data_IF_099937861643
#
_entry.id   IF_099937861643
#
_cell.length_a   1.000
_cell.length_b   1.000
_cell.length_c   1.000
_cell.angle_alpha   90.00
_cell.angle_beta   90.00
_cell.angle_gamma   90.00
#
_symmetry.space_group_name_H-M   'P 1'
#
loop_
_entity.id
_entity.type
_entity.pdbx_description
1 polymer ?
#
# COMPACT_ATOMS: atom_id res chain seq x y z
N UNK A 1 -16.91 17.13 -37.47
CA UNK A 1 -15.11 16.64 -38.01
C UNK A 1 -14.30 17.50 -36.37
N UNK A 2 -14.78 17.92 -34.79
CA UNK A 2 -14.19 18.31 -34.01
C UNK A 2 -12.81 17.23 -33.71
N UNK A 3 -13.31 15.98 -33.74
CA UNK A 3 -12.35 14.77 -33.25
C UNK A 3 -10.93 14.56 -33.40
N UNK A 4 -10.64 15.45 -34.68
CA UNK A 4 -9.14 15.50 -35.33
C UNK A 4 -7.86 16.45 -34.56
N UNK A 5 -8.67 17.21 -34.04
CA UNK A 5 -8.07 18.24 -32.73
C UNK A 5 -7.98 17.97 -31.83
N UNK A 6 -8.83 16.59 -31.10
CA UNK A 6 -9.00 16.07 -30.18
C UNK A 6 -8.33 14.88 -30.20
N UNK A 7 -7.71 14.64 -30.99
CA UNK A 7 -6.90 13.32 -31.45
C UNK A 7 -5.37 13.51 -30.80
N UNK A 8 -5.19 14.10 -31.01
CA UNK A 8 -3.52 14.89 -30.85
C UNK A 8 -3.20 14.59 -28.53
N UNK A 9 -4.38 15.49 -28.57
CA UNK A 9 -4.04 15.39 -26.95
C UNK A 9 -4.78 14.38 -26.11
N UNK A 10 -5.60 13.58 -26.61
CA UNK A 10 -5.77 12.00 -26.18
C UNK A 10 -4.79 11.37 -26.17
N UNK A 11 -4.21 10.90 -27.41
CA UNK A 11 -3.02 9.96 -27.46
C UNK A 11 -2.48 10.62 -26.61
N UNK A 12 -1.50 12.12 -26.08
CA UNK A 12 -0.33 12.43 -25.54
C UNK A 12 -1.37 11.90 -24.11
N UNK A 13 -2.77 11.84 -23.57
CA UNK A 13 -2.85 11.88 -22.55
C UNK A 13 -3.05 10.08 -22.23
N UNK A 14 -3.18 9.62 -22.69
CA UNK A 14 -3.31 8.01 -23.02
C UNK A 14 -1.78 7.14 -22.70
N UNK A 15 -1.24 7.97 -23.59
CA UNK A 15 0.39 8.02 -23.37
C UNK A 15 1.05 7.89 -21.53
N UNK A 16 0.30 9.40 -21.33
CA UNK A 16 1.21 9.58 -19.39
C UNK A 16 -0.06 8.86 -19.06
N UNK A 17 -1.17 8.56 -19.30
CA UNK A 17 -1.82 7.80 -17.81
C UNK A 17 -1.44 6.53 -18.14
N UNK A 18 -1.26 6.12 -19.24
CA UNK A 18 -0.77 4.42 -19.15
C UNK A 18 0.81 4.50 -18.56
N UNK A 19 1.78 5.36 -18.69
CA UNK A 19 3.11 5.24 -17.91
C UNK A 19 2.55 5.46 -16.47
N UNK A 20 1.46 6.34 -16.27
CA UNK A 20 1.23 6.47 -15.07
C UNK A 20 0.52 5.35 -13.74
N UNK A 21 -0.78 4.90 -14.84
CA UNK A 21 -1.12 3.55 -14.52
C UNK A 21 -0.43 2.53 -14.03
N UNK A 22 0.77 2.01 -15.32
CA UNK A 22 1.75 1.12 -14.88
C UNK A 22 2.59 1.49 -13.46
N UNK A 23 3.17 2.77 -13.07
CA UNK A 23 3.67 2.75 -12.23
C UNK A 23 2.81 2.68 -10.52
N UNK A 24 1.50 3.21 -10.83
CA UNK A 24 0.63 3.33 -9.67
C UNK A 24 0.13 1.50 -9.65
N UNK A 25 -0.02 0.76 -10.52
CA UNK A 25 0.02 -0.50 -10.51
C UNK A 25 1.56 -1.22 -9.65
N UNK A 26 2.46 -0.54 -10.13
CA UNK A 26 3.57 -1.75 -9.27
C UNK A 26 3.77 -1.00 -7.86
N UNK A 27 3.42 0.05 -7.78
CA UNK A 27 3.22 0.85 -6.20
C UNK A 27 2.60 0.09 -5.66
N UNK A 28 1.41 -0.29 -6.13
CA UNK A 28 0.25 -1.02 -5.05
C UNK A 28 0.56 -2.20 -5.08
N UNK A 29 0.96 -3.35 -5.91
CA UNK A 29 1.37 -4.34 -5.82
C UNK A 29 3.10 -4.52 -4.80
N UNK A 30 3.47 -3.67 -5.17
CA UNK A 30 4.68 -3.78 -3.58
C UNK A 30 3.81 -3.42 -2.47
N UNK A 31 3.11 -2.34 -2.35
CA UNK A 31 1.87 -2.01 -1.14
C UNK A 31 1.70 -3.34 -0.67
N UNK A 32 0.67 -4.55 -1.19
CA UNK A 32 0.20 -5.57 -1.18
C UNK A 32 0.77 -6.62 -0.58
N UNK A 33 1.91 -7.05 -1.52
CA UNK A 33 3.44 -7.87 -0.77
C UNK A 33 3.68 -7.60 0.21
N UNK A 34 4.17 -6.22 0.90
CA UNK A 34 4.69 -5.99 2.29
C UNK A 34 3.25 -6.20 2.84
N UNK A 35 2.42 -5.98 2.45
CA UNK A 35 1.01 -6.41 3.60
C UNK A 35 1.16 -7.56 3.92
N UNK A 36 0.73 -8.66 2.75
CA UNK A 36 0.95 -10.11 2.77
C UNK A 36 2.22 -10.55 3.85
N UNK A 37 3.51 -10.09 3.51
CA UNK A 37 4.70 -10.54 4.58
C UNK A 37 4.31 -10.18 5.76
N UNK A 38 4.28 -8.35 5.90
CA UNK A 38 3.67 -8.58 7.59
C UNK A 38 2.50 -9.68 8.15
N UNK A 39 1.64 -9.44 7.97
CA UNK A 39 0.71 -10.51 7.98
C UNK A 39 1.26 -12.21 8.37
N UNK A 40 1.66 -12.37 7.51
CA UNK A 40 2.36 -13.92 7.96
C UNK A 40 3.73 -13.89 8.47
N UNK A 41 4.47 -12.51 9.03
CA UNK A 41 5.04 -12.99 10.12
C UNK A 41 4.45 -12.64 11.53
N UNK A 42 3.34 -11.47 11.41
CA UNK A 42 2.58 -11.57 12.26
C UNK A 42 1.90 -12.89 12.90
N UNK A 43 1.22 -13.34 12.16
CA UNK A 43 0.57 -15.13 12.56
C UNK A 43 1.69 -15.76 12.66
N UNK A 44 2.67 -16.02 12.16
CA UNK A 44 3.99 -16.62 12.78
C UNK A 44 4.37 -16.20 14.27
N UNK A 45 4.08 -15.46 14.79
CA UNK A 45 4.43 -14.96 16.39
C UNK A 45 5.86 -14.10 16.27
N UNK A 46 6.62 -13.79 15.12
CA UNK A 46 7.92 -13.27 15.00
C UNK A 46 7.04 -11.63 14.83
N UNK A 47 6.81 -10.86 16.69
CA UNK A 47 6.25 -9.66 16.93
C UNK A 47 7.82 -8.80 16.71
N UNK A 48 8.92 -8.81 16.67
CA UNK A 48 10.09 -8.32 16.27
C UNK A 48 9.79 -7.33 15.04
N UNK A 49 10.17 -8.49 14.01
CA UNK A 49 9.93 -8.48 12.45
C UNK A 49 8.57 -8.46 12.11
N UNK A 50 7.67 -8.08 12.90
CA UNK A 50 6.26 -7.80 12.46
C UNK A 50 5.87 -6.30 12.89
N UNK A 51 6.77 -5.62 13.61
CA UNK A 51 6.65 -4.43 14.44
C UNK A 51 7.96 -3.39 13.30
N UNK A 52 8.53 -4.20 12.92
CA UNK A 52 9.58 -3.75 11.38
C UNK A 52 8.96 -3.63 10.49
N UNK A 53 8.17 -4.83 9.93
CA UNK A 53 7.77 -4.49 8.69
C UNK A 53 6.73 -3.39 8.51
N UNK A 54 6.03 -3.12 9.77
CA UNK A 54 4.74 -2.59 10.48
C UNK A 54 5.30 -0.99 9.67
N UNK A 55 6.55 -0.48 10.67
CA UNK A 55 6.72 0.74 10.37
C UNK A 55 7.32 1.01 8.85
N UNK A 56 7.84 0.13 8.27
CA UNK A 56 8.46 0.25 6.47
C UNK A 56 7.09 0.11 5.79
N UNK A 57 6.04 -0.54 6.11
CA UNK A 57 4.72 -0.34 5.82
C UNK A 57 3.64 0.65 5.68
N UNK A 58 3.94 1.36 7.13
CA UNK A 58 3.18 2.57 7.31
C UNK A 58 4.23 3.50 6.32
N UNK A 59 5.43 3.58 6.03
CA UNK A 59 6.03 4.45 5.84
C UNK A 59 5.27 4.53 3.94
N UNK A 60 5.39 3.54 3.51
CA UNK A 60 5.58 2.87 2.26
C UNK A 60 3.98 3.74 1.97
N UNK A 61 3.26 3.58 2.92
CA UNK A 61 1.82 3.85 2.89
C UNK A 61 2.10 5.68 2.54
N UNK A 62 2.32 6.31 3.36
CA UNK A 62 2.46 7.72 3.24
C UNK A 62 3.46 8.01 2.35
N UNK A 63 4.45 7.29 1.58
CA UNK A 63 4.80 8.03 0.31
C UNK A 63 4.28 7.79 -0.31
N UNK A 64 2.83 6.85 -0.92
CA UNK A 64 1.66 6.51 -1.78
C UNK A 64 0.81 7.41 -1.89
N UNK A 65 0.29 7.96 -0.80
CA UNK A 65 -0.54 9.21 -0.60
C UNK A 65 0.25 10.49 -1.22
N UNK A 66 1.32 10.47 -0.88
CA UNK A 66 1.87 11.78 -1.34
C UNK A 66 2.04 11.95 -2.65
N UNK A 67 2.20 10.68 -3.93
CA UNK A 67 2.01 10.84 -4.66
C UNK A 67 0.71 10.58 -5.65
N UNK A 68 -0.30 10.48 -4.67
CA UNK A 68 -1.69 10.75 -5.14
C UNK A 68 -2.08 9.02 -5.52
N UNK A 69 -1.17 7.72 -5.42
CA UNK A 69 -1.33 6.92 -5.80
C UNK A 69 -2.74 6.03 -4.95
N UNK A 70 -2.88 6.11 -3.75
CA UNK A 70 -3.89 5.77 -2.69
C UNK A 70 -4.50 7.13 -2.14
N UNK A 71 -5.39 7.16 -1.69
CA UNK A 71 -6.13 7.89 -0.99
C UNK A 71 -6.32 8.01 0.74
N UNK A 72 -6.13 9.02 1.63
CA UNK A 72 -5.62 9.24 2.45
C UNK A 72 -6.74 8.19 3.70
N UNK A 73 -7.55 8.47 3.30
CA UNK A 73 -8.61 7.41 3.75
C UNK A 73 -8.23 5.73 3.86
N UNK A 74 -7.83 5.14 2.50
CA UNK A 74 -7.68 4.12 2.37
C UNK A 74 -6.24 3.40 3.64
N UNK A 75 -5.02 4.61 3.15
CA UNK A 75 -3.91 4.25 3.95
C UNK A 75 -4.44 3.95 5.89
N UNK A 76 -5.44 5.68 5.89
CA UNK A 76 -5.42 4.72 7.38
C UNK A 76 -6.21 3.73 7.35
N UNK A 77 -6.98 3.26 6.59
CA UNK A 77 -7.54 2.04 6.93
C UNK A 77 -6.79 0.74 7.02
N UNK A 78 -5.87 0.78 5.87
CA UNK A 78 -4.64 -0.05 6.06
C UNK A 78 -3.65 -0.16 7.03
N UNK A 79 -3.45 1.44 7.56
CA UNK A 79 -2.47 1.37 9.00
C UNK A 79 -3.19 0.40 10.13
N UNK A 80 -4.27 0.92 10.45
CA UNK A 80 -5.17 0.80 11.46
C UNK A 80 -5.22 -0.83 11.21
N UNK A 81 -5.82 -1.38 10.57
CA UNK A 81 -5.98 -3.04 10.28
C UNK A 81 -4.45 -3.64 10.73
N UNK A 82 -3.55 -3.00 9.78
CA UNK A 82 -2.20 -3.68 10.09
C UNK A 82 -1.24 -3.36 11.67
N UNK A 83 -1.98 -2.56 12.25
CA UNK A 83 -1.67 -2.11 13.89
C UNK A 83 -2.50 -2.92 15.03
N UNK A 84 -3.34 -3.43 14.35
CA UNK A 84 -4.68 -4.22 15.24
C UNK A 84 -4.20 -5.34 14.96
N UNK A 85 -3.38 -5.81 14.29
CA UNK A 85 -2.88 -7.56 13.79
C UNK A 85 -2.04 -7.64 14.38
N UNK A 86 -1.34 -6.58 14.50
CA UNK A 86 0.19 -6.79 15.20
C UNK A 86 0.00 -6.65 16.98
N UNK A 87 -0.72 -5.76 17.16
CA UNK A 87 -1.26 -5.38 18.78
C UNK A 87 -1.86 -6.79 19.45
N UNK A 88 -2.75 -7.46 18.44
CA UNK A 88 -3.57 -8.86 18.67
C UNK A 88 -2.79 -9.58 18.99
N UNK A 89 -1.57 -9.79 17.70
CA UNK A 89 -0.34 -11.04 17.79
C UNK A 89 0.50 -10.72 19.18
N UNK A 90 0.62 -9.56 19.53
CA UNK A 90 1.49 -9.17 20.83
C UNK A 90 1.03 -9.48 21.86
N UNK A 91 -0.20 -9.01 21.96
CA UNK A 91 -1.32 -9.74 23.35
C UNK A 91 -1.36 -11.30 23.21
N UNK A 92 -1.23 -12.51 22.31
CA UNK A 92 -1.97 -13.29 22.39
C UNK A 92 -0.12 -14.17 22.79
N UNK A 93 0.88 -13.21 22.29
CA UNK A 93 2.39 -14.14 23.08
C UNK A 93 2.64 -13.61 24.44
N UNK A 94 1.38 -12.52 24.86
CA UNK A 94 1.85 -11.99 26.35
C UNK A 94 0.87 -13.23 27.34
N UNK A 95 -0.08 -13.50 26.40
CA UNK A 95 -1.43 -14.31 27.33
C UNK A 95 -0.48 -15.78 27.71
N UNK A 96 0.06 -16.26 26.43
CA UNK A 96 0.67 -17.27 26.41
C UNK A 96 1.63 -17.57 27.43
N UNK A 97 2.39 -16.63 27.85
CA UNK A 97 3.51 -16.29 28.91
C UNK A 97 2.77 -16.27 30.83
#
# INVERSE_FOLDING_TARGET
MANIKGGRAARKRDRQNAKANKRNTLVKARLHNEHKKLFKKADAGDREAAERDLKAFVSELDKAVKKGIITKNTANRKKSRAQLRVNKIAAKAAEAK
#
